data_IF_616174927502
#
_entry.id   IF_616174927502
#
_cell.length_a   1.000
_cell.length_b   1.000
_cell.length_c   1.000
_cell.angle_alpha   90.00
_cell.angle_beta   90.00
_cell.angle_gamma   90.00
#
_symmetry.space_group_name_H-M   'P 1'
#
loop_
_entity.id
_entity.type
_entity.pdbx_description
1 polymer ?
#
# COMPACT_ATOMS: atom_id res chain seq x y z
N UNK A 1 26.10 17.74 18.12
CA UNK A 1 25.29 17.24 18.90
C UNK A 1 23.61 17.54 17.97
N UNK A 2 23.44 18.45 17.52
CA UNK A 2 22.41 18.93 17.08
C UNK A 2 22.46 18.38 15.16
N UNK A 3 23.51 18.32 14.84
CA UNK A 3 23.00 17.38 13.30
C UNK A 3 23.18 16.14 13.39
N UNK A 4 23.48 15.22 14.49
CA UNK A 4 23.56 13.90 14.35
C UNK A 4 22.07 13.77 15.07
N UNK A 5 21.09 14.58 15.65
CA UNK A 5 20.24 14.51 16.28
C UNK A 5 19.10 14.36 15.01
N UNK A 6 19.37 15.28 14.22
CA UNK A 6 18.64 15.75 12.61
C UNK A 6 19.13 14.75 11.96
N UNK A 7 20.12 14.34 12.15
CA UNK A 7 20.86 13.13 10.95
C UNK A 7 19.72 11.65 11.12
N UNK A 8 19.67 11.28 12.49
CA UNK A 8 18.55 10.49 13.22
C UNK A 8 17.51 10.31 12.83
N UNK A 9 16.35 11.88 13.10
CA UNK A 9 15.18 11.81 12.48
C UNK A 9 14.94 11.38 10.96
N UNK A 10 15.81 11.53 10.15
CA UNK A 10 15.79 11.16 8.85
C UNK A 10 15.92 9.65 8.85
N UNK A 11 16.57 9.44 8.93
CA UNK A 11 17.18 7.48 8.90
C UNK A 11 16.17 6.91 10.22
N UNK A 12 14.75 6.84 10.28
CA UNK A 12 13.91 6.46 11.28
C UNK A 12 13.54 4.71 10.51
N UNK A 13 13.46 4.92 9.54
CA UNK A 13 13.03 4.17 8.28
C UNK A 13 14.69 2.64 8.08
N UNK A 14 15.58 3.40 7.84
CA UNK A 14 16.70 2.71 7.74
C UNK A 14 17.15 2.12 9.31
N UNK A 15 16.71 2.73 10.16
CA UNK A 15 17.08 1.71 11.61
C UNK A 15 16.31 0.72 11.98
N UNK A 16 14.87 0.88 11.36
CA UNK A 16 13.81 -0.17 11.39
C UNK A 16 14.78 -1.15 10.64
N UNK A 17 14.89 -0.97 9.32
CA UNK A 17 15.38 -1.86 8.44
C UNK A 17 17.12 -2.27 8.74
N UNK A 18 17.31 -2.07 9.36
CA UNK A 18 18.61 -2.46 10.52
C UNK A 18 17.97 -3.82 11.72
N UNK A 19 17.61 -3.76 11.76
CA UNK A 19 16.50 -5.06 12.92
C UNK A 19 16.94 -6.19 12.41
N UNK A 20 16.75 -6.92 12.89
CA UNK A 20 16.87 -8.62 12.74
C UNK A 20 15.55 -8.99 12.15
N UNK A 21 14.63 -8.28 12.73
CA UNK A 21 13.61 -8.64 12.19
C UNK A 21 12.08 -7.56 13.34
N UNK A 22 11.14 -6.92 12.14
CA UNK A 22 10.70 -5.61 11.86
C UNK A 22 9.17 -6.28 11.36
N UNK A 23 8.44 -5.52 11.19
CA UNK A 23 7.35 -5.81 11.07
C UNK A 23 6.66 -4.41 9.58
N UNK A 24 5.59 -4.82 9.07
CA UNK A 24 4.83 -3.90 8.00
C UNK A 24 4.78 -2.68 8.52
N UNK A 25 3.38 -2.67 9.96
CA UNK A 25 3.42 -1.62 10.79
C UNK A 25 4.14 -1.04 11.31
N UNK A 26 5.45 -1.87 11.81
CA UNK A 26 6.51 -0.78 12.10
C UNK A 26 7.21 0.28 11.19
N UNK A 27 6.63 -0.01 9.97
CA UNK A 27 7.43 0.83 9.33
C UNK A 27 6.41 1.89 8.19
N UNK A 28 5.15 1.62 8.37
CA UNK A 28 4.14 2.61 8.24
C UNK A 28 3.68 3.33 9.25
N UNK A 29 4.27 3.26 10.56
CA UNK A 29 4.40 4.53 11.54
C UNK A 29 5.52 5.48 11.43
N UNK A 30 6.17 4.95 10.45
CA UNK A 30 7.09 5.99 10.28
C UNK A 30 6.70 7.15 9.34
N UNK A 31 6.72 8.43 9.67
CA UNK A 31 6.23 9.91 8.89
C UNK A 31 6.95 9.93 7.52
N UNK A 32 8.58 9.41 7.52
CA UNK A 32 9.20 9.43 6.38
C UNK A 32 8.88 7.94 5.32
N UNK A 33 8.16 7.54 5.34
CA UNK A 33 8.21 6.25 4.98
C UNK A 33 7.67 6.52 3.08
N UNK A 34 6.95 7.18 3.04
CA UNK A 34 6.35 7.56 1.88
C UNK A 34 7.45 8.26 0.82
N UNK A 35 8.49 9.20 1.65
CA UNK A 35 9.56 10.09 1.01
C UNK A 35 10.07 9.05 0.68
N UNK A 36 10.93 7.83 1.48
CA UNK A 36 12.14 6.99 1.47
C UNK A 36 11.09 6.54 -0.23
N UNK A 37 10.10 6.04 0.03
CA UNK A 37 10.02 5.22 -1.18
C UNK A 37 9.95 6.12 -1.94
N UNK A 38 9.67 7.39 -2.56
CA UNK A 38 9.79 8.16 -3.45
C UNK A 38 11.62 8.44 -3.61
N UNK A 39 12.54 8.39 -3.08
CA UNK A 39 13.58 8.16 -2.75
C UNK A 39 14.00 6.80 -3.72
N UNK A 40 13.40 6.02 -3.70
CA UNK A 40 13.67 5.25 -4.51
C UNK A 40 14.71 3.88 -3.92
N UNK A 41 14.14 4.44 -2.18
CA UNK A 41 14.77 3.47 -0.89
C UNK A 41 15.22 1.89 -1.30
N UNK A 42 16.56 1.16 -2.04
CA UNK A 42 16.04 -0.34 -2.49
C UNK A 42 15.86 -0.74 -1.09
N UNK A 43 16.21 -0.98 -0.13
CA UNK A 43 15.87 -1.77 0.82
C UNK A 43 14.47 -1.60 1.47
N UNK A 44 13.86 -0.74 0.97
CA UNK A 44 12.34 -0.47 1.67
C UNK A 44 11.51 -0.83 0.79
N UNK A 45 12.08 -0.95 -0.63
CA UNK A 45 11.28 -0.63 -2.12
C UNK A 45 11.67 -2.72 -1.98
N UNK A 46 12.69 -3.30 -1.72
CA UNK A 46 12.63 -4.48 -1.79
C UNK A 46 12.04 -5.31 -0.71
N UNK A 47 11.51 -4.76 0.37
CA UNK A 47 10.59 -5.37 1.48
C UNK A 47 9.03 -4.85 1.20
N UNK A 48 8.42 -4.11 0.71
CA UNK A 48 7.70 -3.55 0.27
C UNK A 48 6.83 -4.40 -0.67
N UNK A 49 7.83 -4.62 -1.81
CA UNK A 49 7.06 -5.71 -3.21
C UNK A 49 7.19 -6.94 -2.87
N UNK A 50 7.36 -7.58 -2.07
CA UNK A 50 6.95 -8.93 -1.74
C UNK A 50 5.63 -8.86 -1.23
N UNK A 51 4.85 -10.07 -2.08
CA UNK A 51 3.36 -10.47 -2.25
C UNK A 51 2.90 -10.43 -0.68
N UNK A 52 3.11 -10.55 0.22
CA UNK A 52 2.76 -10.61 1.85
C UNK A 52 2.46 -9.12 2.12
N UNK A 53 3.29 -7.92 1.54
CA UNK A 53 3.40 -6.60 1.80
C UNK A 53 2.56 -6.28 1.49
N UNK A 54 1.91 -6.34 -0.21
CA UNK A 54 1.66 -5.61 -0.92
C UNK A 54 0.12 -6.34 -0.86
N UNK A 55 -0.71 -7.58 -0.04
CA UNK A 55 -1.37 -8.61 -0.03
C UNK A 55 -2.17 -7.02 1.53
N UNK A 56 -1.02 -7.09 2.70
CA UNK A 56 -1.56 -6.35 3.71
C UNK A 56 -1.68 -4.82 3.30
N UNK A 57 -0.92 -4.60 2.47
CA UNK A 57 -1.48 -2.93 1.79
C UNK A 57 -2.98 -2.43 1.43
N UNK A 58 -2.92 -3.99 0.26
CA UNK A 58 -4.45 -3.66 -0.03
C UNK A 58 -5.64 -4.18 1.21
N UNK A 59 -5.43 -4.69 2.05
CA UNK A 59 -6.39 -5.34 2.69
C UNK A 59 -6.33 -3.78 3.82
N UNK A 60 -5.96 -2.91 3.77
CA UNK A 60 -5.62 -1.39 4.55
C UNK A 60 -6.57 -0.39 3.77
N UNK A 61 -6.79 -0.72 2.46
CA UNK A 61 -8.00 -0.23 1.44
C UNK A 61 -9.09 -0.50 0.97
N UNK A 62 -9.13 -1.92 1.06
CA UNK A 62 -10.60 -2.89 1.42
C UNK A 62 -11.53 -3.37 2.04
N UNK A 63 -10.66 -3.51 3.37
CA UNK A 63 -10.79 -4.28 4.38
C UNK A 63 -12.04 -3.06 5.38
N UNK A 64 -12.61 -3.02 6.29
CA UNK A 64 -12.91 -2.20 7.26
C UNK A 64 -12.31 -2.90 8.49
N UNK A 65 -11.44 -1.84 9.10
CA UNK A 65 -10.80 -2.42 10.33
C UNK A 65 -12.15 -2.71 11.44
N UNK A 66 -12.03 -3.68 11.93
CA UNK A 66 -12.63 -4.16 13.16
C UNK A 66 -13.10 -2.81 14.15
N UNK A 67 -14.16 -2.39 14.63
CA UNK A 67 -14.67 -1.35 15.54
C UNK A 67 -13.69 -1.40 16.82
N UNK A 68 -13.11 -2.21 17.48
CA UNK A 68 -12.06 -2.63 18.38
C UNK A 68 -10.72 -2.37 17.78
N UNK A 69 -10.44 -1.70 16.74
CA UNK A 69 -9.23 -1.99 16.05
C UNK A 69 -8.40 -0.99 16.56
N UNK A 70 -7.18 -0.29 16.85
CA UNK A 70 -6.50 0.65 17.39
C UNK A 70 -6.70 1.85 15.87
N UNK A 71 -6.82 2.95 16.49
CA UNK A 71 -7.11 3.96 15.94
C UNK A 71 -5.89 4.48 14.38
N UNK A 72 -4.58 3.84 14.35
CA UNK A 72 -3.89 3.58 13.89
C UNK A 72 -4.34 2.47 12.14
N UNK A 73 -4.66 1.56 12.77
CA UNK A 73 -5.26 0.81 11.78
C UNK A 73 -6.31 1.15 11.27
N UNK A 74 -7.05 2.43 12.02
CA UNK A 74 -8.55 2.54 11.38
C UNK A 74 -8.31 3.44 10.15
N UNK A 75 -7.17 4.65 10.45
CA UNK A 75 -6.92 6.02 9.91
C UNK A 75 -5.65 6.24 8.89
N UNK A 76 -4.61 5.79 9.53
CA UNK A 76 -3.17 5.73 9.14
C UNK A 76 -2.51 4.98 8.41
N UNK A 77 -2.86 3.74 8.38
CA UNK A 77 -2.19 2.08 8.23
C UNK A 77 -3.15 2.82 6.25
N UNK A 78 -4.82 2.65 6.15
CA UNK A 78 -5.53 2.75 4.86
C UNK A 78 -4.34 4.16 3.98
N UNK A 79 -4.79 5.52 4.87
CA UNK A 79 -3.97 6.37 3.93
C UNK A 79 -2.42 5.98 3.57
N UNK A 80 -1.29 5.84 4.13
CA UNK A 80 -0.20 5.28 3.96
C UNK A 80 0.00 4.19 2.82
N UNK A 81 -1.14 3.06 3.20
CA UNK A 81 -0.99 2.46 2.24
C UNK A 81 -1.60 2.28 0.49
N UNK A 82 -2.56 3.59 0.12
CA UNK A 82 -2.84 4.12 -0.90
C UNK A 82 -2.19 5.25 -1.14
N UNK A 83 -0.94 6.03 -0.24
CA UNK A 83 -0.28 7.11 -0.73
C UNK A 83 1.03 6.00 -1.04
N UNK A 84 1.18 4.57 -0.31
CA UNK A 84 2.34 3.48 -1.28
C UNK A 84 1.66 3.46 -2.90
N UNK A 85 0.93 2.79 -3.01
CA UNK A 85 0.68 2.58 -4.30
C UNK A 85 0.36 3.83 -5.07
N UNK A 86 0.50 4.99 -5.13
CA UNK A 86 -0.28 5.98 -5.44
C UNK A 86 1.12 6.90 -6.04
N UNK A 87 2.55 6.90 -4.94
CA UNK A 87 3.38 7.40 -5.00
C UNK A 87 4.59 7.04 -6.01
N UNK A 88 3.72 5.88 -7.09
CA UNK A 88 4.60 5.73 -8.42
C UNK A 88 5.42 5.15 -8.61
N UNK A 89 5.97 4.32 -7.35
CA UNK A 89 6.95 2.96 -7.43
C UNK A 89 6.96 1.74 -8.26
N UNK A 90 7.22 1.77 -9.47
CA UNK A 90 6.90 1.14 -10.63
C UNK A 90 6.87 -0.51 -10.32
N UNK A 91 7.91 -0.91 -9.35
CA UNK A 91 8.30 -2.27 -8.97
C UNK A 91 7.36 -2.92 -8.40
N UNK A 92 6.65 -2.01 -6.88
CA UNK A 92 5.17 -2.71 -5.95
C UNK A 92 4.09 -2.57 -6.87
N UNK A 93 4.19 -1.53 -8.17
CA UNK A 93 2.90 -1.62 -8.89
C UNK A 93 2.61 -2.80 -9.60
N UNK A 94 4.00 -3.20 -10.23
CA UNK A 94 4.11 -4.36 -10.95
C UNK A 94 3.87 -5.88 -10.14
N UNK A 95 4.32 -5.88 -8.80
CA UNK A 95 3.65 -7.04 -7.97
C UNK A 95 2.17 -7.39 -8.07
N UNK A 96 2.02 -5.93 -7.50
CA UNK A 96 0.06 -5.78 -7.99
C UNK A 96 -0.46 -6.48 -9.06
N UNK A 97 -0.20 -6.09 -9.98
CA UNK A 97 -0.61 -6.58 -11.36
C UNK A 97 -0.33 -7.16 -12.16
N UNK A 98 0.87 -7.93 -11.58
CA UNK A 98 1.43 -8.75 -12.50
C UNK A 98 0.67 -10.53 -10.96
N UNK A 99 0.02 -10.27 -10.35
CA UNK A 99 -0.47 -11.33 -9.58
C UNK A 99 -2.25 -11.09 -9.08
N UNK A 100 -2.72 -12.24 -9.89
CA UNK A 100 -3.98 -12.16 -10.00
C UNK A 100 -4.75 -12.27 -8.69
N UNK A 101 -4.28 -12.67 -7.73
CA UNK A 101 -5.07 -12.93 -6.35
C UNK A 101 -5.09 -11.75 -5.67
N UNK A 102 -4.23 -10.81 -5.83
CA UNK A 102 -3.61 -9.44 -5.26
C UNK A 102 -5.14 -8.17 -6.69
N UNK A 103 -4.90 -8.39 -7.33
CA UNK A 103 -6.22 -7.98 -8.40
C UNK A 103 -7.23 -8.53 -7.95
N UNK A 104 -7.51 -9.73 -7.67
CA UNK A 104 -8.90 -10.02 -7.44
C UNK A 104 -9.18 -9.76 -5.83
N UNK A 105 -8.03 -9.68 -5.08
CA UNK A 105 -8.20 -9.04 -3.66
C UNK A 105 -8.88 -7.67 -3.77
N UNK A 106 -8.15 -6.37 -4.70
CA UNK A 106 -8.24 -4.92 -5.27
C UNK A 106 -10.04 -5.03 -5.17
N UNK A 107 -10.01 -5.61 -6.12
CA UNK A 107 -11.52 -5.27 -6.81
C UNK A 107 -12.70 -6.00 -6.01
N UNK A 108 -12.06 -7.26 -4.87
CA UNK A 108 -13.51 -7.44 -4.23
C UNK A 108 -14.03 -6.29 -2.97
N UNK A 109 -13.70 -5.13 -3.35
CA UNK A 109 -14.25 -4.39 -3.21
C UNK A 109 -15.43 -3.78 -3.52
N UNK A 110 -15.42 -4.06 -4.86
CA UNK A 110 -16.93 -3.94 -5.88
C UNK A 110 -17.87 -5.12 -4.98
N UNK A 111 -17.60 -6.14 -4.35
CA UNK A 111 -18.94 -7.18 -4.23
C UNK A 111 -19.79 -6.93 -3.54
N UNK A 112 -20.95 -7.02 -3.66
CA UNK A 112 -22.47 -6.62 -3.54
C UNK A 112 -22.74 -6.49 -1.76
N UNK A 113 -22.43 -7.52 -1.08
CA UNK A 113 -22.58 -7.69 0.14
C UNK A 113 -21.63 -6.83 0.95
N UNK A 114 -20.69 -5.68 0.60
CA UNK A 114 -19.54 -5.25 1.47
C UNK A 114 -19.89 -3.74 1.40
N UNK A 115 -20.17 -3.68 2.78
CA UNK A 115 -20.46 -2.30 3.14
C UNK A 115 -18.72 -1.64 3.47
N UNK A 116 -18.49 -0.71 2.77
CA UNK A 116 -17.44 0.47 2.80
C UNK A 116 -17.75 1.77 2.88
N UNK A 117 -16.92 2.22 3.67
CA UNK A 117 -16.79 3.52 4.62
C UNK A 117 -16.72 4.11 3.11
N UNK A 118 -16.93 5.60 3.14
CA UNK A 118 -16.69 6.92 1.74
C UNK A 118 -15.24 6.84 1.86
N UNK A 119 -14.46 6.81 3.03
CA UNK A 119 -12.65 6.62 3.00
C UNK A 119 -12.40 6.12 2.43
N UNK A 120 -12.68 4.57 2.23
CA UNK A 120 -11.75 3.79 1.57
C UNK A 120 -12.28 3.96 0.08
N UNK A 121 -13.35 4.33 -0.20
CA UNK A 121 -13.86 3.73 -1.45
C UNK A 121 -13.35 5.05 -2.05
N UNK A 122 -12.41 5.73 -1.38
CA UNK A 122 -11.93 7.07 -2.22
C UNK A 122 -10.29 6.84 -2.51
N UNK A 123 -9.96 6.03 -1.42
CA UNK A 123 -8.76 5.11 -1.84
C UNK A 123 -8.31 4.31 -2.63
N UNK A 124 -9.32 3.36 -2.50
CA UNK A 124 -9.51 2.44 -3.33
C UNK A 124 -9.95 2.99 -5.07
N UNK A 125 -10.78 4.23 -5.41
CA UNK A 125 -10.59 5.35 -6.44
C UNK A 125 -9.51 5.53 -7.24
N UNK A 126 -8.33 5.94 -5.92
CA UNK A 126 -7.48 6.80 -6.42
C UNK A 126 -6.00 5.59 -6.49
N UNK A 127 -6.21 4.47 -6.13
CA UNK A 127 -4.95 3.44 -6.22
C UNK A 127 -5.75 3.14 -7.71
N UNK A 128 -7.03 2.78 -7.94
CA UNK A 128 -7.79 1.88 -9.41
C UNK A 128 -7.58 3.16 -10.47
N UNK A 129 -7.27 4.47 -10.23
CA UNK A 129 -6.96 5.78 -10.96
C UNK A 129 -5.22 5.31 -11.37
N UNK A 130 -4.44 5.26 -10.67
CA UNK A 130 -2.98 5.01 -10.65
C UNK A 130 -2.71 4.33 -11.65
N UNK A 131 -3.32 2.65 -11.59
CA UNK A 131 -3.22 1.43 -12.04
C UNK A 131 -3.45 1.35 -13.48
N UNK A 132 -4.82 2.40 -13.97
CA UNK A 132 -5.05 2.57 -15.22
C UNK A 132 -3.95 3.94 -15.89
N UNK A 133 -3.56 4.66 -15.35
CA UNK A 133 -2.75 5.55 -15.62
C UNK A 133 -1.38 5.47 -15.91
N UNK A 134 -0.74 4.01 -14.79
CA UNK A 134 0.86 3.53 -14.92
C UNK A 134 0.60 1.92 -15.31
N UNK A 135 -0.33 1.14 -14.86
CA UNK A 135 -0.35 0.15 -15.61
C UNK A 135 -1.69 -0.28 -16.57
N UNK A 136 -1.81 0.86 -18.20
CA UNK A 136 -2.88 0.34 -17.85
C UNK A 136 -3.40 -0.97 -19.39
N UNK A 137 -2.22 -1.42 -19.44
CA UNK A 137 -2.13 -2.59 -20.37
C UNK A 137 -2.32 -3.60 -19.67
N UNK A 138 -1.64 -4.08 -18.21
CA UNK A 138 -2.25 -5.09 -17.14
C UNK A 138 -3.52 -5.43 -17.21
N UNK A 139 -3.94 -3.84 -16.16
CA UNK A 139 -5.06 -3.38 -16.15
C UNK A 139 -6.13 -3.92 -17.00
N UNK A 140 -5.92 -3.51 -18.04
CA UNK A 140 -6.95 -3.71 -18.95
C UNK A 140 -6.79 -5.33 -19.47
N UNK A 141 -6.02 -6.23 -19.53
CA UNK A 141 -6.14 -7.48 -19.90
C UNK A 141 -6.79 -8.23 -18.21
N UNK A 142 -6.80 -7.67 -17.31
CA UNK A 142 -7.22 -8.21 -15.96
C UNK A 142 -8.65 -8.09 -15.77
N UNK A 143 -9.22 -6.80 -16.36
CA UNK A 143 -10.79 -6.51 -16.95
C UNK A 143 -11.18 -7.33 -17.95
N UNK A 144 -10.37 -7.43 -19.32
CA UNK A 144 -11.07 -8.15 -20.18
C UNK A 144 -11.68 -9.61 -19.82
N UNK A 145 -10.41 -10.29 -18.94
CA UNK A 145 -10.42 -12.14 -18.44
C UNK A 145 -11.56 -11.70 -17.32
N UNK A 146 -11.69 -10.74 -16.13
CA UNK A 146 -12.23 -10.71 -15.18
C UNK A 146 -13.84 -10.36 -15.50
N UNK A 147 -14.57 -11.81 -15.05
CA UNK A 147 -16.22 -11.69 -14.80
C UNK A 147 -16.66 -10.75 -13.67
N UNK A 148 -16.03 -9.37 -14.04
CA UNK A 148 -16.58 -8.69 -12.67
C UNK A 148 -17.70 -8.19 -12.82
N UNK A 149 -18.47 -8.44 -11.66
CA UNK A 149 -19.35 -8.68 -11.48
C UNK A 149 -20.43 -6.88 -11.90
N UNK A 150 -21.03 -6.72 -12.89
CA UNK A 150 -21.24 -5.85 -13.10
C UNK A 150 -22.92 -5.79 -12.76
#
# INVERSE_FOLDING_TARGET
MFVVAFFFFFLQVETILDKDSYTLEELLDEDEIIQECKALNNRLINFLREKPQVEQLLRYIVEEADSDAEKKRTIKFPFIACEIFTCEVDIILRTLVDDRELMDLLFSFLEPDRNHSTQLAGYFSKVVICLLMRKTMPFMNYIQVSNLPY
#
